data_IF_821935611199
#
_entry.id   IF_821935611199
#
_cell.length_a   1.000
_cell.length_b   1.000
_cell.length_c   1.000
_cell.angle_alpha   90.00
_cell.angle_beta   90.00
_cell.angle_gamma   90.00
#
_symmetry.space_group_name_H-M   'P 1'
#
loop_
_entity.id
_entity.type
_entity.pdbx_description
1 polymer ?
#
# COMPACT_ATOMS: atom_id res chain seq x y z
N UNK A 1 10.79 1.12 13.45
CA UNK A 1 9.21 0.68 13.10
C UNK A 1 8.77 1.89 12.13
N UNK A 2 8.48 1.84 10.99
CA UNK A 2 8.25 3.03 9.99
C UNK A 2 6.09 2.47 10.07
N UNK A 3 5.95 3.92 10.29
CA UNK A 3 4.09 3.73 10.89
C UNK A 3 3.75 3.73 9.42
N UNK A 4 2.07 2.80 8.97
CA UNK A 4 2.23 2.80 7.67
C UNK A 4 0.86 3.94 7.05
N UNK A 5 0.45 4.68 8.25
CA UNK A 5 -0.56 5.66 7.86
C UNK A 5 0.46 6.91 7.76
N UNK A 6 1.70 7.11 8.36
CA UNK A 6 2.35 8.28 7.98
C UNK A 6 3.33 8.11 7.34
N UNK A 7 3.68 7.17 6.76
CA UNK A 7 4.46 7.02 5.28
C UNK A 7 3.18 7.25 4.17
N UNK A 8 2.28 6.60 4.24
CA UNK A 8 0.90 7.06 3.17
C UNK A 8 0.74 9.24 3.15
N UNK A 9 0.24 9.00 4.31
CA UNK A 9 0.16 10.75 4.20
C UNK A 9 1.40 11.55 4.04
N UNK A 10 2.73 10.95 4.01
CA UNK A 10 4.17 11.65 3.69
C UNK A 10 3.96 11.22 2.12
N UNK A 11 3.62 10.43 1.62
CA UNK A 11 3.26 10.55 0.21
C UNK A 11 2.28 11.07 -1.09
N UNK A 12 1.05 11.41 0.14
CA UNK A 12 0.31 12.41 -0.32
C UNK A 12 0.36 13.92 -0.27
N UNK A 13 1.84 13.99 0.58
CA UNK A 13 1.87 15.36 0.79
C UNK A 13 1.39 15.95 2.21
N UNK A 14 0.35 15.49 2.80
CA UNK A 14 -0.15 15.08 4.53
C UNK A 14 1.14 15.72 5.13
N UNK A 15 0.93 16.55 6.20
CA UNK A 15 1.81 16.55 7.22
C UNK A 15 1.05 15.27 8.45
N UNK A 16 2.28 14.82 9.34
CA UNK A 16 1.56 13.92 10.00
C UNK A 16 0.52 14.29 11.20
N UNK A 17 1.03 15.50 11.37
CA UNK A 17 -0.43 15.82 12.17
C UNK A 17 -1.56 16.49 11.98
N UNK A 18 -1.52 16.56 10.56
CA UNK A 18 -3.20 16.82 10.01
C UNK A 18 -3.82 15.90 9.97
N UNK A 19 -4.89 14.74 11.05
CA UNK A 19 -5.56 13.86 11.05
C UNK A 19 -6.73 14.09 10.56
N UNK A 20 -7.36 15.16 9.85
CA UNK A 20 -8.78 15.16 9.37
C UNK A 20 -9.22 14.06 8.70
N UNK A 21 -7.92 13.70 7.41
CA UNK A 21 -8.16 12.81 6.59
C UNK A 21 -8.09 11.18 6.64
N UNK A 22 -7.07 11.12 8.19
CA UNK A 22 -7.02 9.65 8.33
C UNK A 22 -7.37 8.69 8.73
N UNK A 23 -9.02 8.63 9.18
CA UNK A 23 -9.91 7.99 8.77
C UNK A 23 -10.59 7.19 6.63
N UNK A 24 -10.51 8.45 6.31
CA UNK A 24 -10.31 8.28 4.70
C UNK A 24 -9.36 6.92 4.16
N UNK A 25 -8.07 8.05 4.55
CA UNK A 25 -6.78 6.98 4.14
C UNK A 25 -6.41 5.95 4.62
N UNK A 26 -7.14 5.58 6.09
CA UNK A 26 -7.12 4.23 6.68
C UNK A 26 -8.33 3.41 5.99
N UNK A 27 -9.08 4.18 5.41
CA UNK A 27 -10.25 2.95 4.69
C UNK A 27 -9.90 2.83 3.19
N UNK A 28 -8.97 3.52 2.62
CA UNK A 28 -8.11 3.03 1.19
C UNK A 28 -7.06 2.34 1.54
N UNK A 29 -5.88 2.35 2.62
CA UNK A 29 -5.18 1.47 2.90
C UNK A 29 -6.05 0.04 2.90
N UNK A 30 -7.20 0.12 3.45
CA UNK A 30 -7.32 -1.10 4.03
C UNK A 30 -8.08 -2.22 3.20
N UNK A 31 -8.62 -1.93 1.97
CA UNK A 31 -9.12 -1.69 0.91
C UNK A 31 -7.85 -2.07 -0.32
N UNK A 32 -6.68 -1.76 0.20
CA UNK A 32 -5.40 -2.66 -0.55
C UNK A 32 -4.73 -3.28 -0.23
N UNK A 33 -5.32 -3.75 1.21
CA UNK A 33 -4.46 -4.99 2.05
C UNK A 33 -5.49 -6.33 1.31
N UNK A 34 -6.78 -5.90 1.38
CA UNK A 34 -7.45 -6.92 0.68
C UNK A 34 -7.42 -7.32 -0.60
N UNK A 35 -6.46 -6.31 -1.38
CA UNK A 35 -6.25 -6.86 -2.89
C UNK A 35 -4.74 -7.75 -2.21
N UNK A 36 -3.72 -7.03 -2.10
CA UNK A 36 -2.54 -7.60 -1.35
C UNK A 36 -2.74 -9.04 -0.84
N UNK A 37 -3.53 -9.22 0.24
CA UNK A 37 -4.06 -10.53 0.62
C UNK A 37 -4.50 -11.44 -0.65
N UNK A 38 -5.20 -10.81 -1.62
CA UNK A 38 -5.87 -11.79 -2.67
C UNK A 38 -4.57 -12.02 -3.63
N UNK A 39 -3.42 -11.42 -3.41
CA UNK A 39 -2.36 -11.64 -4.54
C UNK A 39 -1.39 -12.59 -3.85
N UNK A 40 -1.58 -12.86 -2.40
CA UNK A 40 -0.82 -13.89 -2.07
C UNK A 40 0.45 -13.45 -1.15
N UNK A 41 0.09 -11.88 -0.80
CA UNK A 41 1.32 -10.67 -0.06
C UNK A 41 0.36 -10.71 1.11
N UNK A 42 1.07 -10.72 2.48
CA UNK A 42 0.77 -10.54 3.53
C UNK A 42 0.66 -11.50 4.38
N UNK A 43 0.21 -11.30 5.76
CA UNK A 43 -0.11 -12.73 6.79
C UNK A 43 -1.71 -13.38 6.15
N UNK A 44 -2.06 -14.47 6.45
CA UNK A 44 -2.92 -15.32 5.37
C UNK A 44 -4.23 -15.25 5.88
N UNK A 45 -4.51 -14.18 7.02
CA UNK A 45 -5.87 -13.79 7.55
C UNK A 45 -6.39 -12.29 7.31
N UNK A 46 -5.47 -11.83 6.40
CA UNK A 46 -5.81 -10.27 6.22
C UNK A 46 -4.47 -9.40 7.00
N UNK A 47 -4.97 -8.56 6.99
CA UNK A 47 -4.10 -7.36 7.53
C UNK A 47 -5.44 -6.23 7.67
N UNK A 48 -4.79 -5.27 8.38
CA UNK A 48 -6.12 -3.84 8.46
C UNK A 48 -5.72 -3.13 9.76
N UNK A 49 -5.24 -1.63 9.27
CA UNK A 49 -4.91 -0.77 10.23
C UNK A 49 -6.31 -0.12 10.99
N UNK A 50 -6.03 0.82 12.10
CA UNK A 50 -7.51 1.44 12.73
C UNK A 50 -6.59 2.64 13.39
N UNK A 51 -5.16 2.90 13.11
CA UNK A 51 -4.51 4.20 13.63
C UNK A 51 -3.42 3.87 13.35
N UNK A 52 -2.33 5.18 13.86
CA UNK A 52 -0.92 5.40 13.19
C UNK A 52 -0.27 4.72 13.97
N UNK A 53 -0.11 3.50 15.30
CA UNK A 53 0.74 2.80 16.12
C UNK A 53 1.24 1.48 15.05
N UNK A 54 0.16 0.79 14.03
CA UNK A 54 0.63 0.08 13.30
C UNK A 54 1.81 0.25 12.29
N UNK A 55 2.54 -0.74 12.05
CA UNK A 55 4.08 0.03 11.51
C UNK A 55 4.25 -1.38 10.38
N UNK A 56 5.04 -0.99 9.32
CA UNK A 56 5.71 -1.73 8.24
C UNK A 56 5.81 -3.17 8.34
N UNK A 57 6.38 -3.46 9.88
CA UNK A 57 7.39 -4.69 10.23
C UNK A 57 6.59 -5.09 10.68
N UNK A 58 4.89 -4.86 10.78
CA UNK A 58 3.95 -5.59 11.44
C UNK A 58 3.50 -6.61 10.63
N UNK A 59 3.37 -5.83 9.01
CA UNK A 59 2.81 -6.62 7.93
C UNK A 59 3.53 -7.34 7.38
N UNK A 60 4.85 -7.19 7.20
CA UNK A 60 5.99 -7.62 6.50
C UNK A 60 7.13 -7.38 7.44
N UNK A 61 7.97 -8.53 7.68
CA UNK A 61 9.07 -8.18 8.04
C UNK A 61 10.31 -7.91 7.29
N UNK A 62 11.07 -7.42 8.03
CA UNK A 62 11.86 -6.66 7.53
C UNK A 62 13.33 -7.18 6.56
N UNK A 63 13.22 -8.30 6.95
CA UNK A 63 14.41 -9.17 6.10
C UNK A 63 14.03 -9.11 4.67
N UNK A 64 12.66 -8.82 4.22
CA UNK A 64 11.82 -8.55 3.21
C UNK A 64 11.72 -7.39 2.22
N UNK A 65 12.99 -6.50 2.18
CA UNK A 65 13.40 -5.48 1.99
C UNK A 65 12.85 -4.81 0.48
N UNK A 66 12.75 -5.26 -0.14
CA UNK A 66 13.03 -5.57 -1.83
C UNK A 66 11.06 -5.62 -1.71
N UNK A 67 10.20 -7.02 -1.65
CA UNK A 67 8.67 -7.15 -1.63
C UNK A 67 8.29 -5.56 -0.47
N UNK A 68 8.90 -5.75 0.47
CA UNK A 68 8.53 -4.57 1.15
C UNK A 68 8.66 -3.07 0.40
N UNK A 69 9.13 -2.94 0.03
CA UNK A 69 9.91 -1.74 -0.70
C UNK A 69 8.70 -1.70 -2.40
N UNK A 70 8.27 -2.82 -2.90
CA UNK A 70 7.48 -3.15 -3.84
C UNK A 70 5.70 -2.98 -3.56
N UNK A 71 5.48 -3.37 -2.17
CA UNK A 71 4.55 -3.17 -1.26
C UNK A 71 4.22 -1.61 -1.16
N UNK A 72 5.10 -1.29 -0.34
CA UNK A 72 5.51 0.33 0.03
C UNK A 72 4.81 1.60 -0.94
N UNK A 73 5.21 1.27 -2.58
CA UNK A 73 5.05 1.76 -3.82
C UNK A 73 4.35 1.65 -4.19
N UNK A 74 3.52 0.11 -4.16
CA UNK A 74 1.94 -0.22 -4.27
C UNK A 74 1.04 0.61 -3.58
N UNK A 75 1.00 -0.16 -2.64
CA UNK A 75 0.15 0.69 -1.56
C UNK A 75 -0.06 2.32 -1.82
N UNK A 76 0.72 3.19 -1.92
CA UNK A 76 1.17 4.37 -1.88
C UNK A 76 0.22 5.04 -3.24
N UNK A 77 0.43 4.33 -4.25
CA UNK A 77 0.09 4.86 -5.79
C UNK A 77 -1.82 4.37 -5.66
N UNK A 78 -1.87 3.06 -5.14
CA UNK A 78 -3.44 2.74 -5.09
C UNK A 78 -4.66 3.96 -4.24
N UNK A 79 -3.27 4.29 -2.79
CA UNK A 79 -4.35 4.95 -1.80
C UNK A 79 -4.30 6.36 -2.70
N UNK A 80 -3.22 7.39 -3.50
CA UNK A 80 -3.58 8.25 -4.11
C UNK A 80 -4.74 8.51 -4.88
N UNK A 81 -4.94 7.02 -5.73
CA UNK A 81 -5.70 6.79 -6.95
C UNK A 81 -7.22 7.19 -6.31
N UNK A 82 -7.15 6.83 -5.07
CA UNK A 82 -8.25 6.25 -4.57
C UNK A 82 -8.91 8.14 -3.50
N UNK A 83 -8.11 8.24 -2.83
CA UNK A 83 -7.96 9.83 -2.33
C UNK A 83 -8.42 11.02 -3.12
N UNK A 84 -7.53 10.83 -3.63
CA UNK A 84 -6.99 12.01 -4.96
C UNK A 84 -6.90 12.15 -6.34
N UNK A 85 -7.68 11.55 -6.97
CA UNK A 85 -7.83 10.82 -8.20
C UNK A 85 -7.26 11.34 -9.51
N UNK A 86 -6.37 11.18 -10.16
CA UNK A 86 -5.52 12.26 -10.77
C UNK A 86 -6.49 12.98 -12.35
N UNK A 87 -6.52 13.93 -12.27
CA UNK A 87 -7.54 14.79 -13.28
C UNK A 87 -6.41 14.61 -14.43
N UNK A 88 -5.48 13.85 -15.04
CA UNK A 88 -5.16 13.85 -16.10
C UNK A 88 -4.79 12.54 -16.51
N UNK A 89 -5.00 11.97 -17.65
CA UNK A 89 -5.66 10.99 -18.42
C UNK A 89 -4.40 9.99 -18.49
N UNK A 90 -3.27 11.11 -18.83
CA UNK A 90 -1.69 10.49 -19.04
C UNK A 90 -1.37 9.96 -17.48
N UNK A 91 -1.44 11.00 -16.83
CA UNK A 91 -0.90 10.64 -15.40
C UNK A 91 -1.30 9.16 -14.94
N UNK A 92 -3.15 8.99 -15.32
CA UNK A 92 -3.82 8.18 -14.82
C UNK A 92 -2.96 6.72 -15.31
N UNK A 93 -2.69 7.01 -16.37
CA UNK A 93 -2.16 5.76 -17.66
C UNK A 93 -0.81 5.27 -16.98
N UNK A 94 -0.36 6.06 -16.84
CA UNK A 94 1.36 6.15 -16.51
C UNK A 94 1.23 5.22 -14.66
N UNK A 95 0.56 5.57 -14.02
CA UNK A 95 0.02 5.01 -12.32
C UNK A 95 -0.62 3.94 -12.84
N UNK A 96 -1.51 3.51 -13.38
CA UNK A 96 -1.97 2.12 -13.87
C UNK A 96 -0.73 1.05 -14.76
N UNK A 97 -0.25 1.96 -14.88
CA UNK A 97 1.21 1.02 -16.14
C UNK A 97 1.80 0.57 -14.46
N UNK A 98 2.31 1.50 -13.89
CA UNK A 98 3.26 1.29 -12.51
C UNK A 98 2.31 0.76 -11.65
N UNK A 99 1.19 0.42 -11.57
CA UNK A 99 0.51 -0.38 -10.36
C UNK A 99 0.32 -1.84 -10.78
N UNK A 100 0.15 -1.61 -11.96
CA UNK A 100 -0.03 -3.14 -12.87
C UNK A 100 0.87 -3.93 -12.99
N UNK A 101 2.08 -3.71 -13.13
CA UNK A 101 3.18 -3.96 -13.16
C UNK A 101 4.00 -4.51 -11.85
N UNK A 102 3.95 -3.64 -10.65
CA UNK A 102 4.08 -3.79 -9.56
C UNK A 102 3.10 -5.34 -8.49
N UNK A 103 1.57 -5.24 -9.17
CA UNK A 103 0.75 -6.24 -9.06
C UNK A 103 0.80 -7.50 -9.44
N UNK A 104 1.76 -7.47 -10.69
CA UNK A 104 1.78 -8.90 -11.17
C UNK A 104 3.06 -9.08 -10.55
N UNK A 105 4.29 -8.43 -10.31
CA UNK A 105 5.50 -8.79 -9.90
C UNK A 105 4.97 -9.65 -7.92
N UNK A 106 4.63 -9.00 -7.70
CA UNK A 106 4.48 -9.18 -6.32
C UNK A 106 3.23 -10.63 -6.47
N UNK A 107 2.24 -10.46 -7.09
CA UNK A 107 1.80 -12.28 -7.44
C UNK A 107 2.61 -13.39 -7.65
N UNK A 108 3.52 -12.85 -8.67
CA UNK A 108 4.58 -14.04 -9.44
C UNK A 108 5.18 -14.20 -7.62
N UNK A 109 5.62 -13.06 -7.17
CA UNK A 109 6.91 -13.47 -6.21
C UNK A 109 6.16 -14.66 -4.79
N UNK A 110 4.78 -14.44 -4.62
CA UNK A 110 3.95 -14.73 -3.73
C UNK A 110 3.83 -16.47 -4.44
N UNK A 111 3.51 -16.53 -5.60
CA UNK A 111 3.16 -18.21 -6.28
C UNK A 111 4.82 -18.64 -6.31
N UNK A 112 5.72 -18.23 -6.25
CA UNK A 112 7.42 -18.50 -5.61
C UNK A 112 7.32 -19.22 -4.66
N UNK A 113 6.97 -18.48 -3.82
CA UNK A 113 7.24 -18.92 -2.23
C UNK A 113 6.04 -19.71 -1.77
N UNK A 114 5.32 -20.33 -2.28
CA UNK A 114 4.43 -21.35 -1.99
C UNK A 114 4.92 -22.58 -2.57
N UNK A 115 5.49 -23.13 -3.28
CA UNK A 115 6.39 -23.39 -4.11
C UNK A 115 7.82 -24.75 -3.25
#
# INVERSE_FOLDING_TARGET
MESILTSIKKMLGIREDYESFDADIIMHINSVFMILSQLGVGPPDGFSIKDKSVTWDEYLPDSDEEKLSAVKSYMGQKVRMLFDPPTSSIVLECMNRITNELEWRLMTQAEMEDK
#
